data_IF_197698195018
#
_entry.id   IF_197698195018
#
_cell.length_a   1.000
_cell.length_b   1.000
_cell.length_c   1.000
_cell.angle_alpha   90.00
_cell.angle_beta   90.00
_cell.angle_gamma   90.00
#
_symmetry.space_group_name_H-M   'P 1'
#
loop_
_entity.id
_entity.type
_entity.pdbx_description
1 polymer ?
#
# COMPACT_ATOMS: atom_id res chain seq x y z
N UNK A 1 0.64 -12.88 15.94
CA UNK A 1 1.06 -13.48 14.40
C UNK A 1 1.02 -12.37 13.26
N UNK A 2 1.76 -11.70 12.92
CA UNK A 2 1.36 -10.36 12.15
C UNK A 2 1.25 -10.73 10.78
N UNK A 3 0.86 -10.37 10.07
CA UNK A 3 0.47 -10.73 8.49
C UNK A 3 1.40 -9.56 7.64
N UNK A 4 1.85 -10.43 6.60
CA UNK A 4 2.62 -9.55 5.79
C UNK A 4 1.76 -9.61 4.32
N UNK A 5 1.34 -8.56 3.67
CA UNK A 5 0.46 -8.40 2.35
C UNK A 5 1.22 -7.75 1.43
N UNK A 6 1.45 -8.75 0.45
CA UNK A 6 2.04 -8.47 -1.00
C UNK A 6 1.61 -7.69 -2.19
N UNK A 7 1.22 -6.66 -2.84
CA UNK A 7 0.56 -6.19 -3.84
C UNK A 7 1.80 -5.91 -4.92
N UNK A 8 1.76 -7.29 -5.92
CA UNK A 8 2.44 -7.31 -6.71
C UNK A 8 1.13 -6.94 -8.07
N UNK A 9 1.81 -6.93 -9.47
CA UNK A 9 0.87 -7.27 -10.61
C UNK A 9 2.17 -6.83 -11.94
N UNK A 10 2.17 -7.65 -12.77
CA UNK A 10 3.20 -7.67 -13.73
C UNK A 10 3.33 -7.10 -14.65
N UNK A 11 1.98 -6.22 -14.91
CA UNK A 11 2.13 -4.88 -16.01
C UNK A 11 2.50 -3.35 -14.77
N UNK A 12 2.41 -2.47 -15.52
CA UNK A 12 2.16 -0.82 -15.44
C UNK A 12 0.61 -0.49 -15.31
N UNK A 13 0.35 0.56 -14.22
CA UNK A 13 -1.31 1.07 -14.72
C UNK A 13 -2.38 -0.18 -14.37
N UNK A 14 -2.03 -1.53 -13.60
CA UNK A 14 -3.35 -2.45 -13.19
C UNK A 14 -3.35 -2.17 -11.53
N UNK A 15 -3.55 -0.96 -10.90
CA UNK A 15 -4.10 -0.56 -9.97
C UNK A 15 -3.19 -1.42 -8.39
N UNK A 16 -1.97 -1.23 -8.89
CA UNK A 16 -1.43 -1.66 -7.98
C UNK A 16 -1.26 -0.90 -6.35
N UNK A 17 -0.40 0.26 -7.18
CA UNK A 17 -0.56 1.52 -5.66
C UNK A 17 -1.89 1.66 -5.35
N UNK A 18 -3.10 1.56 -6.27
CA UNK A 18 -4.22 2.16 -5.40
C UNK A 18 -4.86 0.81 -4.83
N UNK A 19 -4.43 -0.32 -5.00
CA UNK A 19 -4.85 -1.49 -3.57
C UNK A 19 -4.04 -1.22 -2.87
N UNK A 20 -2.89 -1.29 -3.16
CA UNK A 20 -1.88 -0.80 -1.49
C UNK A 20 -2.24 0.60 -0.52
N UNK A 21 -2.83 1.64 -1.32
CA UNK A 21 -3.48 2.63 -0.31
C UNK A 21 -5.00 2.55 0.29
N UNK A 22 -5.70 1.62 -0.66
CA UNK A 22 -7.24 1.29 -0.24
C UNK A 22 -6.89 0.11 1.62
N UNK A 23 -5.90 -0.62 1.06
CA UNK A 23 -5.68 -1.52 1.95
C UNK A 23 -5.51 -0.73 3.39
N UNK A 24 -3.52 0.25 3.14
CA UNK A 24 -3.67 0.98 4.05
C UNK A 24 -4.73 2.08 4.38
N UNK A 25 -5.76 2.66 3.94
CA UNK A 25 -7.03 3.23 4.19
C UNK A 25 -7.29 2.62 5.13
N UNK A 26 -8.27 1.44 4.68
CA UNK A 26 -9.06 0.24 5.76
C UNK A 26 -8.16 0.03 7.02
N UNK A 27 -7.13 0.02 7.23
CA UNK A 27 -6.41 -0.52 8.78
C UNK A 27 -6.50 1.13 9.51
N UNK A 28 -6.29 2.26 8.71
CA UNK A 28 -6.62 3.33 9.60
C UNK A 28 -7.95 4.11 9.59
N UNK A 29 -9.05 3.26 8.96
CA UNK A 29 -10.36 3.76 8.93
C UNK A 29 -10.96 2.62 10.10
N UNK A 30 -10.20 1.57 10.80
CA UNK A 30 -10.59 0.51 11.32
C UNK A 30 -9.46 0.82 12.89
N UNK A 31 -8.20 1.68 13.11
CA UNK A 31 -7.94 2.37 14.03
C UNK A 31 -7.05 1.10 14.11
N UNK A 32 -6.69 -0.13 12.83
CA UNK A 32 -5.35 -0.82 13.26
C UNK A 32 -4.30 -0.59 13.13
N UNK A 33 -3.33 -1.24 13.93
CA UNK A 33 -2.22 -0.75 13.61
C UNK A 33 -1.36 -1.81 12.14
N UNK A 34 -0.67 -0.83 11.63
CA UNK A 34 0.16 -1.37 10.26
C UNK A 34 1.33 -0.86 10.13
N UNK A 35 1.97 -1.25 9.23
CA UNK A 35 2.96 -0.03 8.61
C UNK A 35 2.88 -0.82 6.91
N UNK A 36 2.94 0.14 6.46
CA UNK A 36 3.36 0.04 4.87
C UNK A 36 4.75 0.11 4.59
N UNK A 37 5.18 -0.13 3.15
CA UNK A 37 6.51 0.01 2.63
C UNK A 37 5.82 0.02 0.87
N UNK A 38 6.56 0.98 0.38
CA UNK A 38 6.40 1.33 -0.81
C UNK A 38 8.33 0.77 -1.68
N UNK A 39 7.83 -0.25 -2.61
CA UNK A 39 9.11 -0.66 -2.45
C UNK A 39 8.93 -0.20 -4.33
N UNK A 40 8.23 0.00 -4.89
CA UNK A 40 8.44 0.68 -6.30
C UNK A 40 9.32 1.94 -6.36
N UNK A 41 10.11 1.70 -6.43
CA UNK A 41 11.59 2.96 -6.69
C UNK A 41 11.59 3.74 -8.04
N UNK A 42 10.17 3.02 -8.83
CA UNK A 42 10.29 4.37 -9.60
C UNK A 42 8.80 5.49 -10.35
N UNK A 43 8.02 4.77 -9.34
CA UNK A 43 6.74 6.12 -8.68
C UNK A 43 6.31 5.45 -6.95
N UNK A 44 7.10 6.24 -6.66
CA UNK A 44 6.49 6.45 -4.92
C UNK A 44 5.27 7.23 -5.12
N UNK A 45 4.21 6.55 -4.32
CA UNK A 45 2.93 6.87 -4.46
C UNK A 45 2.05 6.68 -3.12
N UNK A 46 2.90 6.15 -2.13
CA UNK A 46 2.08 5.81 -1.04
C UNK A 46 2.58 6.23 0.36
N UNK A 47 3.96 6.88 -0.08
CA UNK A 47 4.76 8.22 1.00
C UNK A 47 3.66 9.16 0.60
N UNK A 48 3.44 9.64 -0.86
CA UNK A 48 3.03 11.18 -0.95
C UNK A 48 1.44 11.38 -0.49
N UNK A 49 0.75 10.37 0.33
CA UNK A 49 -0.81 10.64 0.38
C UNK A 49 -0.99 10.25 2.11
N UNK A 50 0.36 9.67 2.68
CA UNK A 50 0.55 9.25 4.36
C UNK A 50 1.35 9.60 5.08
N UNK A 51 1.64 11.51 5.27
CA UNK A 51 3.10 11.89 5.79
C UNK A 51 2.62 11.99 7.02
#
# INVERSE_FOLDING_TARGET
MGKVHFVGGEKGGVGKSMTARLLAQYYIDKELPFLGFDCDASHGTFSRFYS
#
